data_IF_343951664171
#
_entry.id   IF_343951664171
#
_cell.length_a   1.000
_cell.length_b   1.000
_cell.length_c   1.000
_cell.angle_alpha   90.00
_cell.angle_beta   90.00
_cell.angle_gamma   90.00
#
_symmetry.space_group_name_H-M   'P 1'
#
loop_
_entity.id
_entity.type
_entity.pdbx_description
1 polymer ?
#
# COMPACT_ATOMS: atom_id res chain seq x y z
N UNK A 1 -11.87 4.50 0.78
CA UNK A 1 -10.18 4.42 0.75
C UNK A 1 -9.94 4.49 -1.11
N UNK A 2 -9.72 5.50 -1.25
CA UNK A 2 -9.52 5.66 -2.97
C UNK A 2 -7.74 4.99 -3.33
N UNK A 3 -6.62 5.06 -2.37
CA UNK A 3 -5.42 4.26 -2.31
C UNK A 3 -5.39 2.99 -1.74
N UNK A 4 -6.44 2.51 -1.53
CA UNK A 4 -6.33 0.85 -0.82
C UNK A 4 -6.92 -0.32 -2.07
N UNK A 5 -6.09 -0.59 -1.91
CA UNK A 5 -7.13 -1.76 -2.96
C UNK A 5 -6.73 -3.43 -2.40
N UNK A 6 -8.06 -3.95 -2.41
CA UNK A 6 -7.85 -5.94 -2.23
C UNK A 6 -9.09 -5.59 -0.58
N UNK A 7 -8.92 -6.91 0.18
CA UNK A 7 -9.86 -7.42 1.30
C UNK A 7 -8.92 -8.39 1.85
N UNK A 8 -8.44 -9.62 1.50
CA UNK A 8 -7.89 -10.40 2.43
C UNK A 8 -6.35 -9.98 2.38
N UNK A 9 -5.46 -9.82 1.09
CA UNK A 9 -4.46 -8.77 0.59
C UNK A 9 -4.69 -7.72 0.40
N UNK A 10 -4.00 -6.91 1.34
CA UNK A 10 -4.48 -5.30 0.41
C UNK A 10 -3.17 -4.55 0.70
N UNK A 11 -3.68 -3.95 -0.15
CA UNK A 11 -2.41 -2.71 -0.62
C UNK A 11 -2.87 -1.48 -0.05
N UNK A 12 -1.84 -0.78 0.38
CA UNK A 12 -2.15 0.81 1.01
C UNK A 12 -0.84 1.20 0.25
N UNK A 13 -1.12 2.93 -0.46
CA UNK A 13 -0.07 3.46 -1.07
C UNK A 13 -0.08 4.96 -0.66
N UNK A 14 0.93 5.90 -0.30
CA UNK A 14 1.31 6.78 -0.33
C UNK A 14 2.19 7.74 -1.06
N UNK A 15 2.20 8.96 -1.01
CA UNK A 15 3.31 9.72 -1.29
C UNK A 15 3.07 10.09 -2.47
N UNK A 16 3.87 11.24 -2.92
CA UNK A 16 3.98 12.52 -4.08
C UNK A 16 4.78 12.06 -5.37
N UNK A 17 5.27 12.25 -6.56
CA UNK A 17 5.77 12.29 -7.36
C UNK A 17 7.38 12.94 -7.40
N UNK A 18 6.95 14.39 -6.61
CA UNK A 18 8.06 15.22 -6.83
C UNK A 18 7.84 15.55 -5.14
N UNK A 19 7.70 14.55 -4.46
CA UNK A 19 7.55 14.65 -2.34
C UNK A 19 9.27 13.82 -2.24
N UNK A 20 8.93 13.92 -0.93
CA UNK A 20 10.27 13.52 -0.02
C UNK A 20 9.94 11.77 -0.54
N UNK A 21 9.53 11.54 -1.00
CA UNK A 21 9.39 9.70 -1.48
C UNK A 21 7.96 9.26 -1.25
N UNK A 22 7.81 7.81 -2.33
CA UNK A 22 6.70 7.21 -2.25
C UNK A 22 6.37 6.10 -1.53
N UNK A 23 5.34 5.29 -1.05
CA UNK A 23 5.59 3.79 -0.18
C UNK A 23 4.45 3.26 -0.85
N UNK A 24 4.62 2.44 -0.06
CA UNK A 24 3.36 1.23 0.21
C UNK A 24 3.35 0.59 1.25
N UNK A 25 2.58 -0.04 2.05
CA UNK A 25 1.87 -1.29 2.76
C UNK A 25 1.49 -1.81 2.40
N UNK A 26 1.93 -3.19 2.69
CA UNK A 26 1.17 -4.68 2.26
C UNK A 26 1.05 -5.18 3.21
N UNK A 27 -0.84 -5.77 3.24
CA UNK A 27 -0.84 -6.74 4.79
C UNK A 27 -1.57 -7.45 4.36
N UNK A 28 -1.70 -8.95 4.73
CA UNK A 28 -1.87 -10.69 4.30
C UNK A 28 -1.27 -11.41 3.77
N UNK A 29 -0.18 -11.19 3.62
CA UNK A 29 0.86 -12.11 3.55
C UNK A 29 1.31 -12.94 4.04
N UNK A 30 0.57 -14.16 3.92
CA UNK A 30 1.03 -15.50 5.01
C UNK A 30 2.96 -15.24 5.16
N UNK A 31 3.40 -15.25 6.26
CA UNK A 31 4.21 -16.03 6.80
C UNK A 31 4.82 -17.63 6.16
N UNK A 32 5.88 -17.49 6.11
CA UNK A 32 6.53 -19.00 5.89
C UNK A 32 7.13 -19.75 7.23
#
# INVERSE_FOLDING_TARGET
MSNTFGKLFSITTWGESHGGGVGVVVDGCPPR
#
